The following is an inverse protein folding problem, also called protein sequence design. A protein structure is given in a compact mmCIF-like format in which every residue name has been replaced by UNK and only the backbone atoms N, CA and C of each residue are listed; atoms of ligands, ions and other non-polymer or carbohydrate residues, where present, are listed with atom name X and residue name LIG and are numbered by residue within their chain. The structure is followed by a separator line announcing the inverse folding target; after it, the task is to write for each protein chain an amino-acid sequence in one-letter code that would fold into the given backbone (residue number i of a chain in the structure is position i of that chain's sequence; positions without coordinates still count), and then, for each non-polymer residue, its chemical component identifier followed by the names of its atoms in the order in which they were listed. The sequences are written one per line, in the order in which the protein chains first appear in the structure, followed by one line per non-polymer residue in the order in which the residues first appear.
data_IF_991483876290
#
_entry.id   IF_991483876290
#
_cell.length_a   1.000
_cell.length_b   1.000
_cell.length_c   1.000
_cell.angle_alpha   90.00
_cell.angle_beta   90.00
_cell.angle_gamma   90.00
#
_symmetry.space_group_name_H-M   'P 1'
#
loop_
_entity.id
_entity.type
_entity.pdbx_description
1 polymer ?
#
# COMPACT_ATOMS: atom_id res chain seq x y z
N UNK A 1 -0.31 26.72 18.73
CA UNK A 1 -0.66 24.74 18.51
C UNK A 1 -1.99 24.71 19.51
N UNK A 2 -3.46 24.38 18.90
CA UNK A 2 -4.61 24.08 20.30
C UNK A 2 -4.32 22.73 20.62
N UNK A 3 -4.22 22.32 22.31
CA UNK A 3 -3.12 21.48 22.25
C UNK A 3 -4.40 20.18 21.75
N UNK A 4 -5.51 20.23 21.62
CA UNK A 4 -6.83 19.80 21.03
C UNK A 4 -6.61 18.55 19.93
N UNK A 5 -5.63 19.67 19.02
CA UNK A 5 -5.04 18.79 18.12
C UNK A 5 -4.11 17.94 18.11
N UNK A 6 -3.45 17.32 19.24
CA UNK A 6 -2.22 16.54 19.81
C UNK A 6 -2.62 15.26 20.09
N UNK A 7 -3.63 15.31 20.85
CA UNK A 7 -4.42 14.26 21.06
C UNK A 7 -5.63 13.19 19.84
N UNK A 8 -6.12 13.63 19.03
CA UNK A 8 -6.50 13.23 18.10
C UNK A 8 -5.94 12.02 17.28
N UNK A 9 -6.20 10.56 17.37
CA UNK A 9 -6.46 9.55 17.28
C UNK A 9 -6.46 9.53 15.40
N UNK A 10 -5.53 9.61 14.79
CA UNK A 10 -5.96 9.38 13.23
C UNK A 10 -6.64 8.46 13.25
N UNK A 11 -7.56 8.26 12.51
CA UNK A 11 -8.22 7.24 11.61
C UNK A 11 -7.63 6.42 11.00
N UNK A 12 -6.70 6.55 10.15
CA UNK A 12 -5.96 6.10 9.25
C UNK A 12 -4.55 5.38 10.32
N UNK A 13 -4.12 5.58 11.35
CA UNK A 13 -3.47 5.37 12.45
C UNK A 13 -3.76 3.96 13.08
N UNK A 14 -4.87 4.01 13.81
CA UNK A 14 -5.72 3.31 14.14
C UNK A 14 -5.98 1.93 12.96
N UNK A 15 -6.68 2.29 12.24
CA UNK A 15 -6.56 1.01 10.67
C UNK A 15 -5.13 0.25 10.46
N UNK A 16 -4.36 1.08 10.33
CA UNK A 16 -2.74 0.38 10.43
C UNK A 16 -2.54 -0.14 11.59
N UNK A 17 -2.86 0.32 12.60
CA UNK A 17 -2.41 -0.65 13.36
C UNK A 17 -3.28 -1.70 13.93
N UNK A 18 -4.34 -1.71 13.17
CA UNK A 18 -4.96 -3.09 13.61
C UNK A 18 -6.44 -3.14 14.32
N UNK A 19 -6.60 -1.69 14.87
CA UNK A 19 -8.02 -1.30 15.90
C UNK A 19 -8.79 -0.56 15.28
N UNK A 20 -9.05 0.17 14.19
CA UNK A 20 -9.55 1.02 13.58
C UNK A 20 -10.14 0.45 12.25
N UNK A 21 -10.92 0.76 11.97
CA UNK A 21 -11.88 0.88 10.52
C UNK A 21 -11.24 1.86 9.36
N UNK A 22 -11.69 1.22 8.21
CA UNK A 22 -11.97 1.77 6.87
C UNK A 22 -13.18 2.64 6.81
N UNK A 23 -13.11 3.45 5.70
CA UNK A 23 -14.80 4.10 5.30
C UNK A 23 -15.35 3.25 5.09
N UNK A 24 -15.39 2.11 4.64
CA UNK A 24 -16.23 0.89 4.69
C UNK A 24 -16.75 0.00 5.67
N UNK A 25 -15.93 0.20 7.13
CA UNK A 25 -16.06 -0.17 8.42
C UNK A 25 -15.43 -1.74 8.21
N UNK A 26 -14.13 -1.91 7.65
CA UNK A 26 -13.63 -2.98 7.48
C UNK A 26 -12.61 -2.44 8.28
N UNK A 27 -12.01 -3.35 9.18
CA UNK A 27 -10.72 -3.34 9.75
C UNK A 27 -9.49 -3.64 8.53
N UNK A 28 -8.40 -3.71 9.51
CA UNK A 28 -6.93 -3.97 8.29
C UNK A 28 -6.90 -5.96 8.11
N UNK A 29 -7.66 -6.96 8.79
CA UNK A 29 -7.62 -8.18 8.80
C UNK A 29 -8.40 -8.33 8.13
N UNK A 30 -9.99 -8.12 8.15
CA UNK A 30 -10.99 -8.38 6.97
C UNK A 30 -10.23 -7.93 5.54
N UNK A 31 -9.86 -6.77 5.34
CA UNK A 31 -8.66 -6.86 4.39
C UNK A 31 -8.09 -7.66 3.94
N UNK A 32 -7.26 -7.90 4.54
CA UNK A 32 -6.25 -8.72 4.47
C UNK A 32 -6.86 -10.34 4.52
N UNK A 33 -8.05 -10.33 4.46
CA UNK A 33 -9.05 -11.96 4.42
C UNK A 33 -9.64 -12.19 2.99
N UNK A 34 -9.83 -10.96 2.44
CA UNK A 34 -9.70 -11.26 1.01
C UNK A 34 -9.09 -12.27 -0.04
N UNK A 35 -10.17 -12.59 -0.84
CA UNK A 35 -9.91 -13.78 -1.66
C UNK A 35 -9.18 -13.09 -2.58
N UNK A 36 -8.67 -13.62 -3.94
CA UNK A 36 -7.94 -13.03 -5.16
C UNK A 36 -8.79 -12.63 -5.94
N UNK A 37 -9.66 -12.88 -5.97
CA UNK A 37 -11.00 -12.07 -7.19
C UNK A 37 -11.12 -11.16 -6.15
N UNK A 38 -11.68 -10.88 -4.81
CA UNK A 38 -11.68 -10.00 -4.19
C UNK A 38 -10.92 -8.65 -4.36
N UNK A 39 -9.78 -9.15 -4.13
CA UNK A 39 -8.54 -8.43 -4.32
C UNK A 39 -8.35 -7.45 -5.29
N UNK A 40 -9.06 -8.56 -6.19
CA UNK A 40 -8.65 -7.79 -7.99
C UNK A 40 -9.77 -6.97 -8.08
N UNK A 41 -11.20 -7.18 -7.67
CA UNK A 41 -12.70 -6.30 -7.93
C UNK A 41 -12.60 -5.43 -6.91
N UNK A 42 -12.24 -5.27 -5.92
CA UNK A 42 -11.85 -3.86 -5.23
C UNK A 42 -11.26 -3.34 -4.82
N UNK A 43 -11.53 -1.60 -5.12
CA UNK A 43 -10.76 -0.49 -6.11
C UNK A 43 -10.75 0.31 -4.58
N UNK A 44 -10.78 0.48 -3.31
CA UNK A 44 -11.01 1.30 -2.49
C UNK A 44 -10.24 0.76 -1.25
N UNK A 45 -9.08 -0.29 -1.18
CA UNK A 45 -8.89 -0.56 -0.12
C UNK A 45 -7.15 -0.33 0.05
N UNK A 46 -6.40 -0.55 -1.15
CA UNK A 46 -5.03 -0.09 -1.21
C UNK A 46 -4.79 1.26 -0.67
N UNK A 47 -5.46 2.03 -0.57
CA UNK A 47 -5.50 3.66 -0.12
C UNK A 47 -5.38 3.25 1.66
N UNK A 48 -5.68 2.22 2.08
CA UNK A 48 -5.94 2.16 3.51
C UNK A 48 -5.10 1.29 4.11
N UNK A 49 -4.44 0.55 2.90
CA UNK A 49 -3.10 -0.53 3.69
C UNK A 49 -2.21 -0.32 2.63
N UNK A 50 -2.10 0.75 2.37
CA UNK A 50 -0.54 1.73 1.79
C UNK A 50 -0.50 3.46 1.42
N UNK A 51 -1.01 3.93 2.56
CA UNK A 51 -1.49 5.25 2.45
C UNK A 51 0.18 6.14 1.95
N UNK A 52 -0.74 7.08 1.05
CA UNK A 52 0.67 8.64 0.25
C UNK A 52 -0.03 9.66 1.55
N UNK A 53 1.28 10.63 1.40
CA UNK A 53 1.22 11.79 2.25
C UNK A 53 0.62 13.17 0.92
N UNK A 54 -0.26 12.50 -0.05
CA UNK A 54 -0.52 12.79 -1.20
C UNK A 54 -1.97 12.84 -1.78
N UNK A 55 -2.52 13.29 -2.07
CA UNK A 55 -4.41 13.12 -2.79
C UNK A 55 -4.04 12.00 -3.31
N UNK A 56 -5.17 10.70 -3.64
CA UNK A 56 -5.10 9.96 -4.85
C UNK A 56 -6.12 10.39 -5.86
N UNK A 57 -5.75 10.41 -7.15
CA UNK A 57 -6.14 10.66 -8.09
C UNK A 57 -6.97 9.67 -8.72
N UNK A 58 -7.41 8.30 -8.15
CA UNK A 58 -7.93 7.19 -8.87
C UNK A 58 -8.90 6.92 -7.86
N UNK A 59 -8.56 7.68 -6.49
CA UNK A 59 -9.69 7.23 -5.67
C UNK A 59 -10.21 8.35 -4.81
N UNK A 60 -11.60 9.22 -5.17
CA UNK A 60 -11.84 10.42 -4.34
C UNK A 60 -12.42 9.97 -2.99
N UNK A 61 -11.53 10.98 -1.84
CA UNK A 61 -11.84 10.95 -0.93
C UNK A 61 -10.80 9.34 0.06
N UNK A 62 -9.91 9.30 -0.55
CA UNK A 62 -8.38 8.49 -0.10
C UNK A 62 -8.08 8.93 0.84
N UNK A 63 -7.77 8.12 2.34
CA UNK A 63 -6.93 8.79 3.24
C UNK A 63 -5.47 9.25 2.74
N UNK A 64 -5.44 10.44 3.68
CA UNK A 64 -4.05 10.94 3.29
C UNK A 64 -3.39 10.84 4.99
N UNK A 65 -1.99 10.90 4.69
CA UNK A 65 -1.06 10.57 5.50
C UNK A 65 -0.52 12.53 6.10
N UNK A 66 -0.99 12.88 7.09
CA UNK A 66 0.05 14.00 7.92
C UNK A 66 1.24 13.46 7.90
N UNK A 67 1.98 14.52 8.57
CA UNK A 67 3.22 14.48 9.02
C UNK A 67 3.25 13.55 10.04
N UNK A 68 2.48 14.38 11.22
CA UNK A 68 2.25 13.59 12.02
C UNK A 68 2.11 11.60 12.46
N UNK A 69 1.19 11.32 11.17
CA UNK A 69 0.61 10.10 10.73
C UNK A 69 1.84 9.51 10.37
N UNK A 70 3.18 9.96 9.79
CA UNK A 70 4.23 9.22 8.79
C UNK A 70 5.02 9.01 10.62
N UNK A 71 5.60 10.11 11.39
CA UNK A 71 6.18 9.98 12.51
C UNK A 71 6.15 8.97 13.28
N UNK A 72 4.71 8.89 13.93
CA UNK A 72 4.16 8.26 14.83
C UNK A 72 3.77 7.04 14.37
N UNK A 73 3.78 6.51 13.06
CA UNK A 73 3.76 5.09 12.19
C UNK A 73 4.56 4.53 12.48
N UNK A 74 6.23 5.33 12.00
CA UNK A 74 7.49 4.80 12.11
C UNK A 74 7.54 3.99 13.58
N UNK A 75 6.84 4.59 14.80
CA UNK A 75 7.43 4.70 15.99
C UNK A 75 6.26 3.02 16.58
N UNK A 76 5.76 3.01 16.10
CA UNK A 76 4.10 1.74 16.36
C UNK A 76 4.83 0.41 15.87
N UNK A 77 5.42 -0.22 16.38
CA UNK A 77 5.78 -1.79 16.37
C UNK A 77 4.28 -2.51 15.86
N UNK A 78 3.05 -2.40 16.04
CA UNK A 78 1.98 -3.06 15.37
C UNK A 78 1.35 -2.37 14.52
N UNK A 79 2.05 -1.39 13.49
CA UNK A 79 1.67 -0.58 12.37
C UNK A 79 3.03 -1.12 11.22
N UNK A 80 4.14 -1.34 12.21
CA UNK A 80 5.02 -1.39 11.37
C UNK A 80 4.66 -3.31 11.06
N UNK A 81 4.34 -4.17 11.92
CA UNK A 81 3.79 -5.27 11.60
C UNK A 81 3.10 -5.67 10.39
N UNK A 82 2.07 -4.99 10.97
CA UNK A 82 0.48 -4.83 10.05
C UNK A 82 1.51 -4.34 8.53
N UNK A 83 1.97 -3.16 8.39
CA UNK A 83 2.62 -2.80 7.09
C UNK A 83 3.44 -3.59 6.00
N UNK A 84 4.39 -4.61 6.60
CA UNK A 84 4.70 -5.49 6.37
C UNK A 84 4.02 -6.76 6.04
N UNK A 85 2.69 -7.19 6.91
CA UNK A 85 1.81 -8.08 6.61
C UNK A 85 1.39 -7.77 5.31
N UNK A 86 0.81 -6.76 5.01
CA UNK A 86 0.37 -6.13 4.16
C UNK A 86 0.95 -6.08 2.89
N UNK A 87 2.10 -6.11 2.50
CA UNK A 87 3.04 -5.82 1.88
C UNK A 87 3.46 -7.32 0.95
N UNK A 88 3.43 -8.32 2.24
CA UNK A 88 3.42 -9.72 2.03
C UNK A 88 2.40 -10.39 1.34
N UNK A 89 0.91 -10.01 1.92
CA UNK A 89 -0.20 -10.01 1.16
C UNK A 89 -0.51 -10.03 -0.09
N UNK A 90 0.17 -8.69 -0.27
CA UNK A 90 -0.26 -8.11 -1.81
C UNK A 90 0.94 -9.14 -2.92
N UNK A 91 2.04 -8.97 -2.59
CA UNK A 91 3.02 -9.68 -3.21
C UNK A 91 2.21 -11.34 -3.19
N UNK A 92 1.96 -11.54 -2.69
CA UNK A 92 1.43 -13.11 -2.73
C UNK A 92 0.49 -13.32 -3.73
N UNK A 93 -0.68 -12.55 -3.94
CA UNK A 93 -1.62 -12.17 -4.62
C UNK A 93 -1.05 -11.50 -6.00
N UNK A 94 -0.04 -10.89 -6.44
CA UNK A 94 0.85 -11.18 -7.55
C UNK A 94 1.45 -11.88 -8.00
N UNK A 95 1.82 -12.83 -7.69
CA UNK A 95 2.22 -14.39 -7.39
C UNK A 95 1.60 -15.19 -8.23
N UNK A 96 0.34 -15.22 -7.63
CA UNK A 96 -0.63 -16.33 -7.61
C UNK A 96 -1.77 -15.59 -8.71
N UNK A 97 -1.26 -14.90 -9.48
CA UNK A 97 -2.08 -13.71 -10.32
C UNK A 97 -1.40 -13.46 -11.71
N UNK A 98 -1.46 -13.54 -12.78
CA UNK A 98 -0.88 -13.54 -14.12
C UNK A 98 -1.50 -12.38 -15.13
N UNK A 99 -2.30 -11.79 -14.92
CA UNK A 99 -3.50 -10.82 -15.69
C UNK A 99 -2.97 -9.60 -15.55
N UNK A 100 -1.94 -8.57 -14.44
CA UNK A 100 -1.13 -8.06 -14.45
C UNK A 100 -0.32 -8.20 -15.44
N UNK A 101 0.56 -9.28 -15.95
CA UNK A 101 1.71 -8.98 -16.56
C UNK A 101 1.56 -9.06 -18.10
N UNK A 102 1.28 -7.59 -18.55
CA UNK A 102 0.37 -7.10 -19.28
C UNK A 102 0.81 -5.41 -19.79
N UNK A 103 0.76 -5.00 -20.61
CA UNK A 103 1.48 -3.62 -20.96
C UNK A 103 0.29 -2.55 -20.18
N UNK A 104 -0.47 -2.65 -20.02
CA UNK A 104 -1.67 -1.67 -18.92
C UNK A 104 -2.65 -2.28 -18.27
N UNK A 105 -2.65 -2.27 -17.11
CA UNK A 105 -3.20 -2.93 -15.93
C UNK A 105 -3.19 -1.85 -14.55
N UNK A 106 -4.38 -2.12 -13.83
CA UNK A 106 -4.40 -1.18 -12.73
C UNK A 106 -3.41 -1.74 -11.67
N UNK A 107 -3.10 -3.02 -11.59
CA UNK A 107 -2.25 -3.39 -10.44
C UNK A 107 -0.57 -2.70 -10.68
N UNK A 108 -0.14 -2.06 -11.89
CA UNK A 108 1.04 -1.39 -11.79
C UNK A 108 0.64 0.10 -10.98
N UNK A 109 -0.31 0.35 -10.73
CA UNK A 109 -0.26 1.70 -10.20
C UNK A 109 -0.64 1.32 -8.18
N UNK A 110 -0.84 0.12 -8.20
CA UNK A 110 -0.74 -0.53 -7.20
C UNK A 110 0.40 -0.65 -6.66
N UNK A 111 1.28 -1.33 -7.36
CA UNK A 111 2.65 -1.73 -7.07
C UNK A 111 3.71 -0.17 -6.53
N UNK A 112 3.18 0.81 -7.22
CA UNK A 112 4.13 2.17 -7.33
C UNK A 112 3.57 2.30 -5.98
N UNK A 113 2.47 2.49 -5.78
CA UNK A 113 1.57 2.82 -4.70
C UNK A 113 2.13 2.21 -3.31
N UNK A 114 2.59 0.41 -3.48
CA UNK A 114 2.65 -0.16 -2.70
C UNK A 114 4.52 0.27 -1.71
N UNK A 115 5.70 0.74 -2.80
CA UNK A 115 6.34 0.81 -2.88
C UNK A 115 6.84 2.09 -2.05
N UNK A 116 5.91 3.30 -2.49
CA UNK A 116 6.71 4.50 -1.81
C UNK A 116 5.77 4.72 -0.55
N UNK A 117 4.78 4.08 -0.30
CA UNK A 117 4.19 3.84 1.27
C UNK A 117 5.28 3.15 1.61
N UNK A 118 5.56 2.51 1.48
CA UNK A 118 6.55 1.39 2.68
C UNK A 118 8.17 2.17 2.42
N UNK A 119 8.51 3.23 2.03
CA UNK A 119 9.78 3.85 1.74
C UNK A 119 9.52 5.24 2.96
N UNK A 120 8.07 5.54 2.97
CA UNK A 120 8.08 6.55 4.02
C UNK A 120 7.41 6.38 5.43
N UNK A 121 6.56 5.37 5.18
CA UNK A 121 5.91 4.46 6.55
C UNK A 121 6.93 3.37 7.45
N UNK A 122 8.08 2.57 6.37
CA UNK A 122 8.91 2.09 6.81
C UNK A 122 10.43 1.98 6.77
N UNK A 123 11.03 1.78 5.95
CA UNK A 123 12.28 2.10 5.93
C UNK A 123 12.71 2.35 4.13
N UNK A 124 13.91 2.13 3.57
CA UNK A 124 14.63 2.08 2.62
C UNK A 124 14.52 0.30 1.92
N UNK A 125 14.86 -0.47 2.74
CA UNK A 125 15.26 -1.76 2.74
C UNK A 125 14.10 -2.61 2.26
N UNK A 126 13.13 -2.22 3.28
CA UNK A 126 12.10 -2.85 2.87
C UNK A 126 11.25 -2.78 1.65
N UNK A 127 11.10 -1.55 1.30
CA UNK A 127 10.26 -0.33 -0.30
C UNK A 127 11.65 -1.16 -1.38
N UNK A 128 12.57 -1.41 -1.18
CA UNK A 128 13.67 -1.90 -2.27
C UNK A 128 13.83 -3.12 -1.88
N UNK A 129 13.32 -4.15 -0.98
CA UNK A 129 12.79 -5.82 -1.17
C UNK A 129 11.50 -5.81 -1.40
N UNK A 130 10.61 -5.00 -1.60
CA UNK A 130 9.42 -5.47 -2.42
C UNK A 130 9.96 -4.91 -3.64
N UNK A 131 10.20 -3.88 -4.16
CA UNK A 131 10.12 -3.39 -5.64
C UNK A 131 11.34 -4.82 -6.39
N UNK A 132 12.50 -5.09 -5.57
CA UNK A 132 12.80 -6.06 -6.01
C UNK A 132 12.28 -7.87 -6.28
N UNK A 133 11.33 -8.09 -5.52
CA UNK A 133 10.26 -9.05 -5.86
C UNK A 133 9.75 -9.16 -6.63
N UNK A 134 9.56 -7.34 -7.16
CA UNK A 134 8.45 -7.58 -8.38
C UNK A 134 9.23 -7.87 -9.75
N UNK A 135 10.52 -7.60 -9.71
CA UNK A 135 11.18 -7.22 -10.81
C UNK A 135 11.65 -8.80 -10.49
N UNK A 136 11.73 -9.59 -10.12
CA UNK A 136 12.04 -11.25 -9.73
C UNK A 136 10.81 -11.59 -10.09
N UNK A 137 9.57 -11.75 -10.05
CA UNK A 137 8.81 -11.88 -10.41
C UNK A 137 8.38 -12.04 -11.56
N UNK A 138 8.42 -10.86 -12.15
CA UNK A 138 8.33 -10.40 -13.72
C UNK A 138 9.52 -11.46 -14.96
N UNK A 139 10.66 -11.30 -14.31
CA UNK A 139 11.60 -11.85 -15.10
C UNK A 139 11.59 -11.37 -16.42
N UNK A 140 11.77 -12.33 -17.19
CA UNK A 140 11.33 -12.31 -18.91
C UNK A 140 10.08 -11.33 -19.26
N UNK A 141 8.94 -11.38 -18.41
CA UNK A 141 7.73 -10.54 -18.79
C UNK A 141 7.82 -9.40 -18.40
N UNK A 142 8.69 -8.44 -17.71
CA UNK A 142 8.82 -7.65 -17.54
C UNK A 142 9.02 -5.98 -19.09
N UNK A 143 9.64 -7.00 -19.90
CA UNK A 143 9.23 -6.69 -21.75
C UNK A 143 7.84 -6.24 -21.47
N UNK A 144 6.91 -7.18 -21.26
CA UNK A 144 5.61 -7.03 -21.37
C UNK A 144 4.91 -5.73 -21.02
N UNK A 145 5.63 -5.18 -19.94
CA UNK A 145 4.66 -3.84 -19.42
C UNK A 145 5.20 -2.26 -19.96
N UNK A 146 4.45 -1.53 -19.60
CA UNK A 146 4.40 -0.37 -20.44
C UNK A 146 5.38 0.01 -19.72
N UNK A 147 6.32 0.94 -20.01
CA UNK A 147 8.05 1.38 -19.90
C UNK A 147 7.38 2.60 -18.68
N UNK A 148 6.47 2.91 -19.07
CA UNK A 148 6.58 4.24 -17.82
C UNK A 148 6.20 3.54 -16.62
N UNK A 149 5.10 2.45 -16.68
CA UNK A 149 4.82 1.75 -15.09
C UNK A 149 6.19 1.54 -14.31
N UNK A 150 7.06 0.55 -15.72
CA UNK A 150 8.67 0.17 -15.19
C UNK A 150 9.28 1.62 -14.30
N UNK A 151 9.23 2.87 -15.29
CA UNK A 151 10.13 3.56 -14.41
C UNK A 151 9.53 3.93 -13.23
N UNK A 152 8.12 4.25 -13.26
CA UNK A 152 7.64 5.04 -11.56
C UNK A 152 8.14 3.83 -10.97
N UNK A 153 8.12 2.25 -11.21
CA UNK A 153 8.90 1.66 -10.28
C UNK A 153 10.10 1.79 -9.74
N UNK A 154 10.76 1.75 -10.75
CA UNK A 154 12.40 2.46 -10.77
C UNK A 154 12.66 3.37 -9.91
N UNK A 155 11.87 4.28 -9.96
CA UNK A 155 11.86 5.88 -9.25
C UNK A 155 11.00 5.92 -8.01
N UNK A 156 9.95 4.95 -7.60
CA UNK A 156 9.64 4.91 -6.12
C UNK A 156 10.65 4.56 -5.00
#
# INVERSE_FOLDING_TARGET
MNPVDQDQTSILRDFLEGIGIDHRGRRLDDVLSFDDIKAEQTHDFIQWLFPLDEVSRAVSGAPVLSQTDIQLTHTNSHAQANIRRSAAWFLGFLERSDHWRTKYNHNHLRITRVVKSLRMLTDDKEADAFKTAIFDLLGYDLDLIDRKAVEFWEGA
#
